data_IF_729298372163
#
_entry.id   IF_729298372163
#
_cell.length_a   1.000
_cell.length_b   1.000
_cell.length_c   1.000
_cell.angle_alpha   90.00
_cell.angle_beta   90.00
_cell.angle_gamma   90.00
#
_symmetry.space_group_name_H-M   'P 1'
#
loop_
_entity.id
_entity.type
_entity.pdbx_description
1 polymer ?
#
# COMPACT_ATOMS: atom_id res chain seq x y z
N UNK A 1 17.75 7.86 1.59
CA UNK A 1 17.79 8.12 2.91
C UNK A 1 17.25 6.84 3.65
N UNK A 2 16.28 5.89 3.51
CA UNK A 2 15.62 5.32 4.64
C UNK A 2 17.09 4.01 4.80
N UNK A 3 17.58 3.48 4.08
CA UNK A 3 19.08 2.52 4.09
C UNK A 3 20.35 3.75 4.30
N UNK A 4 20.03 4.34 4.44
CA UNK A 4 21.28 5.47 5.81
C UNK A 4 21.18 4.97 7.30
N UNK A 5 19.82 5.65 7.66
CA UNK A 5 19.23 4.87 8.45
C UNK A 5 19.50 3.31 9.46
N UNK A 6 18.94 2.47 8.05
CA UNK A 6 18.93 1.41 8.74
C UNK A 6 20.55 0.97 9.00
N UNK A 7 21.44 1.22 7.41
CA UNK A 7 22.41 0.98 7.98
C UNK A 7 23.23 1.84 9.18
N UNK A 8 23.35 2.64 10.00
CA UNK A 8 23.44 3.46 10.71
C UNK A 8 23.15 2.89 12.22
N UNK A 9 21.78 2.33 12.13
CA UNK A 9 20.83 1.54 13.04
C UNK A 9 21.79 0.14 13.32
N UNK A 10 22.06 -0.64 12.53
CA UNK A 10 22.67 -2.12 12.38
C UNK A 10 24.24 -1.88 12.86
N UNK A 11 25.03 -1.13 12.10
CA UNK A 11 26.16 -0.53 12.68
C UNK A 11 26.56 -0.15 13.97
N UNK A 12 25.69 0.32 14.74
CA UNK A 12 25.09 1.18 15.57
C UNK A 12 24.98 -0.33 16.88
N UNK A 13 24.42 -1.20 16.71
CA UNK A 13 23.78 -2.24 17.35
C UNK A 13 24.96 -3.70 16.95
N UNK A 14 25.66 -3.33 16.51
CA UNK A 14 26.88 -4.38 16.42
C UNK A 14 27.70 -4.05 16.99
N UNK A 15 28.45 -2.77 17.18
CA UNK A 15 29.50 -2.30 17.93
C UNK A 15 28.77 -2.24 19.52
N UNK A 16 27.41 -1.96 20.31
CA UNK A 16 26.91 -2.11 21.41
C UNK A 16 27.39 -3.54 22.08
N UNK A 17 27.09 -4.61 20.68
CA UNK A 17 27.47 -6.18 21.16
C UNK A 17 29.09 -6.72 20.58
N UNK A 18 30.14 -5.43 20.83
CA UNK A 18 31.38 -5.81 20.86
C UNK A 18 31.62 -6.37 19.21
N UNK A 19 31.01 -6.45 18.18
CA UNK A 19 30.94 -7.32 17.30
C UNK A 19 32.06 -6.91 15.82
N UNK A 20 32.93 -6.90 15.57
CA UNK A 20 33.55 -6.36 14.27
C UNK A 20 32.95 -6.26 13.60
N UNK A 21 32.92 -5.18 12.59
CA UNK A 21 31.88 -4.53 11.75
C UNK A 21 32.52 -5.20 10.18
N UNK A 22 31.23 -6.02 10.07
CA UNK A 22 31.19 -6.88 8.44
C UNK A 22 31.38 -5.69 7.66
N UNK A 23 31.87 -6.40 6.28
CA UNK A 23 32.35 -5.58 5.43
C UNK A 23 30.60 -4.72 4.56
N UNK A 24 31.21 -3.51 3.86
CA UNK A 24 30.11 -2.89 3.86
C UNK A 24 28.98 -3.29 2.77
N UNK A 25 29.22 -4.25 1.93
CA UNK A 25 28.51 -4.42 1.24
C UNK A 25 27.54 -5.71 1.79
N UNK A 26 27.98 -6.16 3.09
CA UNK A 26 26.92 -7.33 3.88
C UNK A 26 25.97 -6.19 4.64
N UNK A 27 26.75 -5.06 5.28
CA UNK A 27 25.41 -3.93 6.16
C UNK A 27 24.63 -3.67 5.01
N UNK A 28 24.95 -3.27 3.87
CA UNK A 28 23.95 -3.01 2.74
C UNK A 28 22.83 -3.99 2.53
N UNK A 29 23.88 -5.61 2.59
CA UNK A 29 22.86 -6.64 1.67
C UNK A 29 21.49 -6.92 3.19
N UNK A 30 22.17 -6.56 4.35
CA UNK A 30 21.12 -6.92 5.17
C UNK A 30 20.10 -5.87 5.33
N UNK A 31 20.90 -4.85 5.25
CA UNK A 31 19.85 -3.54 5.41
C UNK A 31 18.86 -3.62 4.19
N UNK A 32 18.80 -4.08 2.92
CA UNK A 32 17.93 -3.83 1.90
C UNK A 32 17.14 -5.52 2.38
N UNK A 33 17.59 -6.65 2.72
CA UNK A 33 16.68 -7.76 3.29
C UNK A 33 16.27 -7.17 4.37
N UNK A 34 16.10 -6.30 5.30
CA UNK A 34 15.37 -6.17 6.00
C UNK A 34 14.09 -5.14 5.89
N UNK A 35 14.69 -4.35 4.91
CA UNK A 35 13.13 -3.60 4.16
C UNK A 35 12.73 -4.58 3.41
N UNK A 36 12.95 -5.48 2.37
CA UNK A 36 11.87 -6.83 1.96
C UNK A 36 11.19 -7.18 3.06
N UNK A 37 11.69 -7.74 3.75
CA UNK A 37 10.87 -8.50 4.84
C UNK A 37 10.02 -7.90 5.42
N UNK A 38 10.51 -5.96 5.71
CA UNK A 38 9.54 -5.50 6.23
C UNK A 38 8.37 -5.07 5.70
N UNK A 39 8.43 -4.83 4.17
CA UNK A 39 7.66 -4.61 3.23
C UNK A 39 6.52 -5.69 3.22
N UNK A 40 7.49 -7.37 3.23
CA UNK A 40 6.08 -8.41 2.78
C UNK A 40 5.53 -8.01 4.36
N UNK A 41 5.83 -8.04 5.53
CA UNK A 41 5.14 -8.02 6.82
C UNK A 41 4.31 -7.17 6.65
N UNK A 42 4.52 -6.02 6.58
CA UNK A 42 3.40 -4.64 6.12
C UNK A 42 2.40 -5.53 5.17
N UNK A 43 2.73 -6.03 3.86
CA UNK A 43 1.89 -6.35 2.98
C UNK A 43 0.47 -7.66 3.48
N UNK A 44 1.57 -8.52 4.35
CA UNK A 44 0.84 -9.52 5.00
C UNK A 44 -0.17 -9.07 5.75
N UNK A 45 0.17 -8.07 7.03
CA UNK A 45 -0.92 -7.68 7.68
C UNK A 45 -1.67 -6.41 7.24
N UNK A 46 -1.67 -6.24 6.36
CA UNK A 46 -2.82 -5.44 5.58
C UNK A 46 -3.67 -6.22 4.45
N UNK A 47 -3.54 -7.33 4.26
CA UNK A 47 -4.28 -8.35 3.45
C UNK A 47 -4.95 -9.35 4.21
N UNK A 48 -4.26 -9.57 5.63
CA UNK A 48 -4.92 -10.96 6.54
C UNK A 48 -6.39 -10.39 6.60
N UNK A 49 -6.54 -9.69 6.94
CA UNK A 49 -8.27 -9.38 7.39
C UNK A 49 -9.06 -9.46 5.71
N UNK A 50 -8.31 -9.49 4.57
CA UNK A 50 -9.35 -9.83 3.08
C UNK A 50 -9.61 -11.00 3.07
N UNK A 51 -10.63 -11.21 3.04
CA UNK A 51 -10.84 -12.95 2.14
C UNK A 51 -10.78 -12.66 0.53
N UNK A 52 -10.49 -13.62 -0.07
CA UNK A 52 -10.31 -13.86 -1.32
C UNK A 52 -11.14 -13.56 -2.17
N UNK A 53 -12.93 -13.03 -1.79
CA UNK A 53 -13.58 -12.24 -2.28
C UNK A 53 -12.96 -10.64 -2.57
N UNK A 54 -12.61 -10.27 -1.19
CA UNK A 54 -12.44 -8.93 -1.46
C UNK A 54 -10.68 -8.70 -2.30
N UNK A 55 -9.78 -9.81 -2.02
CA UNK A 55 -8.69 -9.53 -2.94
C UNK A 55 -9.00 -9.53 -4.32
N UNK A 56 -9.84 -10.40 -5.00
CA UNK A 56 -10.57 -10.30 -6.27
C UNK A 56 -10.85 -9.15 -6.69
N UNK A 57 -11.69 -8.58 -6.15
CA UNK A 57 -12.59 -7.20 -6.44
C UNK A 57 -11.63 -6.08 -6.17
N UNK A 58 -10.38 -5.78 -5.31
CA UNK A 58 -9.36 -5.12 -5.67
C UNK A 58 -8.75 -5.35 -6.43
N UNK A 59 -8.09 -6.99 -6.88
CA UNK A 59 -8.06 -6.78 -8.08
C UNK A 59 -8.60 -6.61 -9.63
N UNK A 60 -9.89 -6.79 -9.56
CA UNK A 60 -10.52 -6.33 -10.60
C UNK A 60 -10.65 -5.18 -10.85
N UNK A 61 -9.96 -3.69 -9.86
CA UNK A 61 -10.33 -2.50 -10.22
C UNK A 61 -8.47 -2.48 -10.69
N UNK A 62 -7.51 -3.52 -11.52
CA UNK A 62 -6.65 -2.81 -12.15
C UNK A 62 -7.01 -3.01 -13.33
N UNK A 63 -7.99 -4.20 -13.62
CA UNK A 63 -8.82 -4.34 -15.06
C UNK A 63 -8.89 -2.67 -15.52
N UNK A 64 -9.28 -2.65 -17.13
CA UNK A 64 -9.42 -1.66 -18.11
C UNK A 64 -11.01 -1.59 -17.59
N UNK A 65 -11.44 -0.55 -17.62
CA UNK A 65 -12.81 0.17 -18.24
C UNK A 65 -13.83 -0.24 -19.14
N UNK A 66 -14.55 -0.96 -19.40
CA UNK A 66 -15.12 -0.74 -20.75
C UNK A 66 -15.02 -0.08 -22.05
N UNK A 67 -14.73 1.53 -21.50
CA UNK A 67 -14.36 2.46 -22.08
C UNK A 67 -12.84 2.08 -22.99
N UNK A 68 -12.32 1.33 -22.02
CA UNK A 68 -10.95 1.34 -22.69
C UNK A 68 -9.92 2.50 -22.26
N UNK A 69 -10.24 3.67 -21.69
CA UNK A 69 -9.16 4.60 -21.51
C UNK A 69 -8.42 4.45 -20.25
N UNK A 70 -9.12 4.03 -19.18
CA UNK A 70 -8.59 4.06 -18.13
C UNK A 70 -9.01 3.24 -17.14
N UNK A 71 -8.32 2.45 -15.81
CA UNK A 71 -8.62 1.24 -15.04
C UNK A 71 -9.41 1.97 -13.84
N UNK A 72 -10.52 0.43 -13.64
CA UNK A 72 -10.86 0.89 -12.72
C UNK A 72 -10.48 2.03 -11.39
N UNK A 73 -9.30 1.29 -10.54
CA UNK A 73 -9.14 2.32 -9.88
C UNK A 73 -8.81 3.65 -10.58
N UNK A 74 -8.20 3.69 -11.57
CA UNK A 74 -7.61 5.24 -11.86
C UNK A 74 -8.99 5.77 -12.07
N UNK A 75 -9.89 5.70 -12.73
CA UNK A 75 -11.30 6.63 -12.42
C UNK A 75 -11.52 6.92 -11.23
N UNK A 76 -11.53 5.91 -10.28
CA UNK A 76 -12.29 5.82 -8.78
C UNK A 76 -11.31 6.54 -8.02
N UNK A 77 -9.87 7.30 -8.23
CA UNK A 77 -9.28 8.32 -7.79
C UNK A 77 -9.29 9.71 -8.55
N UNK A 78 -9.45 9.47 -9.78
CA UNK A 78 -10.12 10.47 -10.43
C UNK A 78 -10.86 11.63 -9.58
N UNK A 79 -10.18 13.24 -9.47
CA UNK A 79 -10.44 13.88 -8.56
C UNK A 79 -12.60 14.01 -8.70
N UNK A 80 -13.37 14.26 -8.19
CA UNK A 80 -14.76 14.82 -8.45
C UNK A 80 -14.98 16.20 -9.37
N UNK A 81 -15.86 15.77 -10.54
CA UNK A 81 -16.21 16.86 -11.16
C UNK A 81 -17.54 17.95 -10.43
N UNK A 82 -17.41 19.45 -10.87
CA UNK A 82 -18.03 20.23 -9.87
C UNK A 82 -19.50 19.90 -10.03
N UNK A 83 -20.26 19.60 -8.80
CA UNK A 83 -21.96 18.97 -8.55
C UNK A 83 -22.81 19.94 -9.39
N UNK A 84 -23.01 19.00 -10.70
CA UNK A 84 -24.22 19.11 -11.41
C UNK A 84 -25.35 17.92 -11.63
N UNK A 85 -26.52 17.89 -12.12
CA UNK A 85 -27.31 16.96 -12.23
C UNK A 85 -26.61 15.87 -12.98
N UNK A 86 -25.46 16.26 -14.55
CA UNK A 86 -24.92 14.97 -14.78
C UNK A 86 -23.96 14.63 -13.74
N UNK A 87 -23.10 15.54 -13.34
CA UNK A 87 -22.22 14.47 -12.81
C UNK A 87 -22.70 14.13 -11.23
N UNK A 88 -23.77 14.04 -10.81
CA UNK A 88 -24.30 13.68 -9.61
C UNK A 88 -24.74 12.12 -10.00
N UNK A 89 -24.49 11.64 -10.79
CA UNK A 89 -24.73 10.07 -11.44
C UNK A 89 -23.59 9.78 -11.59
N UNK A 90 -22.34 10.31 -11.97
CA UNK A 90 -21.02 10.10 -11.84
C UNK A 90 -20.75 9.07 -10.51
N UNK A 91 -21.21 10.33 -9.62
CA UNK A 91 -20.69 10.83 -8.01
C UNK A 91 -21.55 9.08 -7.42
N UNK A 92 -22.84 9.01 -8.21
CA UNK A 92 -23.61 7.85 -7.41
C UNK A 92 -22.65 6.36 -7.60
N UNK A 93 -22.46 6.35 -9.06
CA UNK A 93 -21.57 5.20 -9.56
C UNK A 93 -20.30 5.03 -9.05
N UNK A 94 -19.38 5.89 -8.68
CA UNK A 94 -18.39 6.30 -7.62
C UNK A 94 -18.47 5.65 -6.21
N UNK A 95 -19.95 5.77 -5.60
CA UNK A 95 -20.22 5.58 -4.49
C UNK A 95 -20.65 3.98 -4.15
N UNK A 96 -20.90 3.26 -5.28
CA UNK A 96 -21.91 1.94 -5.54
C UNK A 96 -20.72 1.27 -6.06
N UNK A 97 -19.96 1.65 -6.87
CA UNK A 97 -18.12 0.68 -7.23
C UNK A 97 -17.33 1.00 -5.46
N UNK A 98 -17.26 2.25 -4.77
CA UNK A 98 -16.71 1.83 -3.66
C UNK A 98 -17.35 1.17 -2.73
N UNK A 99 -19.02 0.97 -2.48
CA UNK A 99 -19.40 0.29 -1.48
C UNK A 99 -19.60 -1.59 -1.49
N UNK A 100 -19.23 -1.55 -3.23
CA UNK A 100 -19.26 -3.21 -3.92
C UNK A 100 -18.15 -3.45 -3.84
N UNK A 101 -16.82 -2.84 -3.05
CA UNK A 101 -15.56 -3.63 -2.38
C UNK A 101 -15.86 -4.34 -1.58
N UNK A 102 -17.17 -3.56 -0.51
CA UNK A 102 -17.69 -4.63 0.62
C UNK A 102 -16.28 -4.82 1.67
N UNK A 103 -15.32 -3.94 1.68
CA UNK A 103 -14.25 -4.24 2.80
C UNK A 103 -14.63 -4.00 3.84
N UNK A 104 -13.80 -5.16 5.06
CA UNK A 104 -14.05 -5.84 6.27
C UNK A 104 -14.22 -4.05 7.01
N UNK A 105 -15.23 -3.85 8.12
CA UNK A 105 -15.59 -2.52 8.72
C UNK A 105 -13.86 -2.32 9.57
N UNK A 106 -13.45 -1.81 9.76
CA UNK A 106 -12.30 -1.37 10.30
C UNK A 106 -10.93 -1.39 9.76
N UNK A 107 -11.22 -1.77 8.36
CA UNK A 107 -9.67 -1.92 7.64
C UNK A 107 -8.61 -1.02 7.89
N UNK A 108 -9.56 0.77 7.83
CA UNK A 108 -8.72 1.77 7.63
C UNK A 108 -7.93 2.11 8.73
N UNK A 109 -7.74 1.78 9.93
CA UNK A 109 -7.45 1.65 10.94
C UNK A 109 -5.94 0.79 10.90
N UNK A 110 -5.80 -0.09 10.20
CA UNK A 110 -4.63 -0.67 9.75
C UNK A 110 -3.50 -0.24 8.82
N UNK A 111 -3.90 0.75 8.02
CA UNK A 111 -3.37 1.89 7.22
C UNK A 111 -2.76 2.89 8.12
N UNK A 112 -1.59 3.42 8.22
CA UNK A 112 -1.12 4.25 8.72
C UNK A 112 -1.96 5.25 7.86
N UNK A 113 -2.33 6.84 8.68
CA UNK A 113 -2.67 7.96 7.89
C UNK A 113 -1.23 8.49 6.92
N UNK A 114 -0.07 8.88 7.35
CA UNK A 114 0.72 8.84 6.42
C UNK A 114 1.23 8.13 5.44
N UNK A 115 0.33 7.05 4.93
CA UNK A 115 0.75 5.72 3.76
C UNK A 115 -0.59 6.48 3.30
N UNK A 116 -1.47 7.31 3.68
CA UNK A 116 -2.85 7.45 2.30
C UNK A 116 -2.13 9.29 1.60
N UNK A 117 -1.20 9.46 1.78
CA UNK A 117 -0.73 10.68 1.03
C UNK A 117 0.01 10.56 0.26
#
# INVERSE_FOLDING_TARGET
DKGIVLASALIGHLRRQSVILPALNAVERASAEAITRANRRIYDALAEPLADAHRRRLDDLLKRRDNGKTTWLAWLRQSPAKPNSRHMLEHIERLKAWQALDLPTGIERLVHQNRLL
#
